data_IF_171607511517
#
_entry.id   IF_171607511517
#
_cell.length_a   1.000
_cell.length_b   1.000
_cell.length_c   1.000
_cell.angle_alpha   90.00
_cell.angle_beta   90.00
_cell.angle_gamma   90.00
#
_symmetry.space_group_name_H-M   'P 1'
#
loop_
_entity.id
_entity.type
_entity.pdbx_description
1 polymer ?
#
# COMPACT_ATOMS: atom_id res chain seq x y z
N UNK A 1 -17.13 -1.82 -27.36
CA UNK A 1 -17.55 -2.23 -26.10
C UNK A 1 -16.09 -3.16 -25.52
N UNK A 2 -15.32 -2.66 -24.24
CA UNK A 2 -14.53 -3.29 -24.16
C UNK A 2 -15.65 -4.84 -23.01
N UNK A 3 -14.55 -5.55 -23.63
CA UNK A 3 -15.27 -6.86 -23.10
C UNK A 3 -14.94 -7.14 -21.50
N UNK A 4 -15.76 -6.98 -20.18
CA UNK A 4 -15.48 -6.95 -18.89
C UNK A 4 -15.41 -8.20 -18.29
N UNK A 5 -14.18 -8.97 -17.86
CA UNK A 5 -14.03 -10.18 -17.21
C UNK A 5 -13.87 -9.81 -15.40
N UNK A 6 -14.75 -10.88 -14.68
CA UNK A 6 -15.06 -10.50 -13.45
C UNK A 6 -14.55 -12.05 -13.08
N UNK A 7 -13.16 -12.58 -12.91
CA UNK A 7 -12.58 -13.65 -11.76
C UNK A 7 -13.21 -13.74 -10.80
N UNK A 8 -13.65 -14.28 -9.95
CA UNK A 8 -13.90 -14.82 -8.92
C UNK A 8 -12.70 -15.74 -7.71
N UNK A 9 -11.64 -16.33 -8.51
CA UNK A 9 -10.80 -16.97 -8.20
C UNK A 9 -9.15 -16.58 -8.99
N UNK A 10 -8.24 -16.69 -8.33
CA UNK A 10 -7.00 -16.81 -8.91
C UNK A 10 -6.88 -18.02 -10.15
N UNK A 11 -7.35 -18.79 -10.72
CA UNK A 11 -7.76 -19.78 -11.06
C UNK A 11 -8.24 -19.39 -12.47
N UNK A 12 -9.43 -19.02 -12.11
CA UNK A 12 -10.26 -18.44 -13.11
C UNK A 12 -9.38 -17.12 -13.79
N UNK A 13 -8.72 -15.87 -13.42
CA UNK A 13 -8.15 -14.90 -14.11
C UNK A 13 -6.76 -15.37 -15.01
N UNK A 14 -6.37 -16.53 -14.15
CA UNK A 14 -4.96 -17.13 -14.92
C UNK A 14 -5.67 -17.62 -15.97
N UNK A 15 -7.02 -18.13 -15.65
CA UNK A 15 -7.22 -18.93 -17.37
C UNK A 15 -7.89 -17.37 -18.35
N UNK A 16 -8.43 -16.49 -17.96
CA UNK A 16 -8.90 -15.25 -18.39
C UNK A 16 -7.34 -14.47 -19.33
N UNK A 17 -6.80 -14.86 -18.47
CA UNK A 17 -5.51 -13.84 -19.15
C UNK A 17 -4.43 -15.18 -20.62
N UNK A 18 -4.84 -16.18 -20.17
CA UNK A 18 -4.75 -17.33 -21.27
C UNK A 18 -5.54 -17.01 -22.49
N UNK A 19 -6.62 -17.01 -22.15
CA UNK A 19 -7.69 -16.78 -23.23
C UNK A 19 -7.24 -15.44 -24.13
N UNK A 20 -6.82 -14.53 -23.47
CA UNK A 20 -6.51 -13.21 -23.76
C UNK A 20 -5.40 -12.96 -24.63
N UNK A 21 -4.47 -14.27 -24.44
CA UNK A 21 -3.14 -13.93 -25.33
C UNK A 21 -3.22 -14.67 -26.14
N UNK A 22 -3.82 -15.96 -25.97
CA UNK A 22 -4.21 -16.57 -27.68
C UNK A 22 -4.95 -16.00 -28.61
N UNK A 23 -6.21 -15.08 -27.67
CA UNK A 23 -6.77 -14.19 -28.95
C UNK A 23 -6.00 -13.11 -29.18
N UNK A 24 -4.39 -12.93 -28.79
CA UNK A 24 -3.81 -11.82 -28.73
C UNK A 24 -4.73 -10.22 -28.46
N UNK A 25 -5.72 -10.14 -27.37
CA UNK A 25 -6.45 -9.02 -26.61
C UNK A 25 -5.99 -8.76 -25.53
N UNK A 26 -5.22 -6.91 -25.88
CA UNK A 26 -4.75 -6.80 -24.86
C UNK A 26 -5.96 -6.53 -23.78
N UNK A 27 -5.15 -6.46 -22.26
CA UNK A 27 -6.24 -6.53 -20.97
C UNK A 27 -5.61 -5.68 -20.49
N UNK A 28 -6.98 -4.85 -19.73
CA UNK A 28 -6.58 -3.59 -18.60
C UNK A 28 -6.87 -4.24 -17.38
N UNK A 29 -6.25 -3.53 -16.48
CA UNK A 29 -6.29 -4.53 -15.13
C UNK A 29 -6.76 -3.36 -14.38
N UNK A 30 -8.39 -3.91 -13.41
CA UNK A 30 -8.82 -3.05 -12.66
C UNK A 30 -8.89 -3.81 -11.34
N UNK A 31 -8.60 -3.29 -10.43
CA UNK A 31 -9.25 -3.18 -9.14
C UNK A 31 -10.05 -1.88 -8.66
N UNK A 32 -10.32 -1.16 -7.56
CA UNK A 32 -10.91 -0.03 -7.29
C UNK A 32 -10.93 1.10 -8.15
N UNK A 33 -10.14 1.07 -9.12
CA UNK A 33 -10.16 2.22 -10.33
C UNK A 33 -9.78 3.31 -9.96
N UNK A 34 -9.43 3.09 -8.17
CA UNK A 34 -8.84 4.81 -7.35
C UNK A 34 -7.58 5.51 -8.35
N UNK A 35 -6.87 4.63 -8.77
CA UNK A 35 -5.69 5.25 -9.65
C UNK A 35 -5.57 4.99 -10.62
N UNK A 36 -6.47 4.45 -11.51
CA UNK A 36 -6.36 4.27 -13.24
C UNK A 36 -5.49 5.94 -14.20
N UNK A 37 -5.67 6.88 -13.40
CA UNK A 37 -4.65 8.16 -14.05
C UNK A 37 -3.64 7.99 -13.56
N UNK A 38 -2.50 7.02 -12.98
CA UNK A 38 -1.48 6.84 -12.40
C UNK A 38 -0.33 6.21 -14.03
N UNK A 39 0.32 6.94 -14.27
CA UNK A 39 1.51 6.74 -15.43
C UNK A 39 0.67 7.06 -16.38
N UNK A 40 1.30 6.77 -18.13
CA UNK A 40 1.33 7.51 -18.88
C UNK A 40 -0.55 6.87 -19.70
N UNK A 41 -0.99 7.79 -20.16
CA UNK A 41 -2.13 7.55 -20.66
C UNK A 41 -1.86 6.40 -21.70
N UNK A 42 -2.75 5.01 -21.71
CA UNK A 42 -2.58 3.79 -22.38
C UNK A 42 -3.72 3.71 -23.62
N UNK A 43 -3.75 3.55 -24.08
CA UNK A 43 -4.81 3.42 -25.48
C UNK A 43 -5.58 2.12 -24.86
N UNK A 44 -7.27 2.59 -25.18
CA UNK A 44 -8.05 1.49 -24.68
C UNK A 44 -7.56 0.12 -25.34
N UNK A 45 -8.10 -1.12 -24.15
CA UNK A 45 -7.81 -2.52 -24.01
C UNK A 45 -8.73 -2.90 -24.83
N UNK A 46 -8.46 -4.21 -25.46
CA UNK A 46 -9.80 -5.12 -25.78
C UNK A 46 -10.68 -5.85 -24.80
N UNK A 47 -10.44 -5.83 -23.99
CA UNK A 47 -10.98 -6.78 -22.33
C UNK A 47 -10.51 -6.00 -20.83
N UNK A 48 -11.33 -5.62 -20.15
CA UNK A 48 -10.70 -5.24 -18.89
C UNK A 48 -11.25 -6.13 -17.87
N UNK A 49 -10.05 -6.66 -17.12
CA UNK A 49 -10.26 -7.42 -16.10
C UNK A 49 -10.36 -6.86 -14.56
N UNK A 50 -11.19 -7.12 -14.29
CA UNK A 50 -11.74 -6.63 -12.46
C UNK A 50 -11.72 -8.20 -11.53
N UNK A 51 -10.66 -6.96 -10.46
CA UNK A 51 -10.27 -8.17 -9.59
C UNK A 51 -11.05 -7.94 -8.06
N UNK A 52 -12.17 -7.05 -8.51
CA UNK A 52 -12.64 -7.47 -7.46
C UNK A 52 -13.75 -8.30 -6.64
N UNK A 53 -14.20 -9.37 -7.39
CA UNK A 53 -14.66 -10.39 -6.89
C UNK A 53 -13.82 -11.41 -6.29
N UNK A 54 -12.14 -11.28 -6.45
CA UNK A 54 -11.47 -11.99 -5.56
C UNK A 54 -10.77 -11.24 -3.88
N UNK A 55 -12.26 -11.30 -3.26
CA UNK A 55 -12.26 -10.37 -2.20
C UNK A 55 -12.10 -11.23 -0.75
N UNK A 56 -11.71 -12.44 -0.77
CA UNK A 56 -11.12 -13.23 0.58
C UNK A 56 -10.10 -12.76 1.44
N UNK A 57 -10.42 -12.97 2.81
CA UNK A 57 -9.24 -12.82 3.19
C UNK A 57 -9.03 -14.37 3.80
N UNK A 58 -7.85 -14.82 3.76
CA UNK A 58 -7.40 -16.34 3.11
C UNK A 58 -6.89 -17.05 4.75
N UNK A 59 -5.93 -15.79 5.31
CA UNK A 59 -5.56 -15.82 6.70
C UNK A 59 -5.41 -14.81 7.56
N UNK A 60 -5.70 -14.63 8.58
CA UNK A 60 -5.12 -13.46 9.45
C UNK A 60 -4.70 -14.25 10.59
N UNK A 61 -3.03 -13.84 11.08
CA UNK A 61 -2.32 -14.24 12.42
C UNK A 61 -2.02 -13.27 13.10
N UNK A 62 -2.45 -12.79 13.38
CA UNK A 62 -2.39 -11.32 14.54
C UNK A 62 -0.69 -11.48 15.48
N UNK A 63 -0.52 -12.92 15.85
CA UNK A 63 0.57 -13.07 16.20
C UNK A 63 2.09 -12.84 15.84
N UNK A 64 2.07 -13.12 14.39
CA UNK A 64 3.06 -13.09 13.39
C UNK A 64 3.03 -11.60 13.05
N UNK A 65 1.75 -10.73 12.94
CA UNK A 65 1.70 -9.46 12.47
C UNK A 65 1.67 -9.53 10.98
N UNK A 66 0.75 -10.95 10.23
CA UNK A 66 0.49 -11.22 9.27
C UNK A 66 -1.22 -10.94 8.57
N UNK A 67 -1.17 -10.55 7.29
CA UNK A 67 -2.48 -11.34 6.84
C UNK A 67 -2.50 -11.32 5.13
N UNK A 68 -2.99 -12.48 4.71
CA UNK A 68 -2.82 -13.00 3.40
C UNK A 68 -4.31 -12.90 2.74
N UNK A 69 -4.65 -11.97 1.94
CA UNK A 69 -5.61 -11.69 1.63
C UNK A 69 -5.40 -11.86 0.03
N UNK A 70 -6.67 -12.00 -0.57
CA UNK A 70 -7.27 -12.13 -2.43
C UNK A 70 -6.73 -10.08 -2.63
N UNK A 71 -6.66 -10.22 -3.79
CA UNK A 71 -6.05 -8.76 -4.13
C UNK A 71 -7.03 -7.78 -4.56
N UNK A 72 -8.18 -8.22 -5.04
CA UNK A 72 -9.85 -7.41 -4.98
C UNK A 72 -10.02 -7.06 -3.72
N UNK A 73 -9.44 -7.59 -2.95
CA UNK A 73 -10.08 -7.23 -0.97
C UNK A 73 -10.42 -5.59 -1.15
N UNK A 74 -10.92 -4.80 -0.61
CA UNK A 74 -10.96 -3.22 -0.26
C UNK A 74 -9.91 -2.93 0.74
N UNK A 75 -9.17 -2.15 0.55
CA UNK A 75 -8.73 -1.74 1.56
C UNK A 75 -9.20 -1.73 2.43
N UNK A 76 -9.62 -0.73 2.97
CA UNK A 76 -10.27 -0.44 3.85
C UNK A 76 -11.05 -1.53 5.12
N UNK A 77 -11.46 -2.61 4.22
CA UNK A 77 -11.59 -4.01 4.80
C UNK A 77 -10.68 -4.66 5.45
N UNK A 78 -9.51 -4.53 4.74
CA UNK A 78 -8.44 -4.77 5.75
C UNK A 78 -7.66 -4.17 6.29
N UNK A 79 -7.81 -2.74 6.43
CA UNK A 79 -7.38 -1.76 7.13
C UNK A 79 -8.61 -2.25 9.28
N UNK A 80 -9.54 -2.03 8.70
CA UNK A 80 -11.15 -2.75 10.00
C UNK A 80 -10.20 -4.24 10.88
N UNK A 81 -10.21 -4.94 9.73
CA UNK A 81 -9.18 -6.33 10.21
C UNK A 81 -8.23 -6.30 11.20
N UNK A 82 -7.22 -5.88 10.64
CA UNK A 82 -6.06 -5.65 11.38
C UNK A 82 -5.91 -4.84 12.27
N UNK A 83 -7.05 -3.19 12.72
CA UNK A 83 -7.65 -2.66 13.72
C UNK A 83 -8.13 -3.56 15.08
N UNK A 84 -9.11 -4.38 14.24
CA UNK A 84 -9.71 -5.35 15.37
C UNK A 84 -8.78 -6.33 16.83
N UNK A 85 -7.19 -6.11 15.72
CA UNK A 85 -6.61 -7.01 16.64
C UNK A 85 -5.26 -6.06 17.24
N UNK A 86 -5.05 -4.67 17.07
CA UNK A 86 -4.69 -3.69 17.37
C UNK A 86 -3.50 -3.07 16.57
N UNK A 87 -3.61 -3.40 15.02
CA UNK A 87 -2.59 -3.43 13.88
C UNK A 87 -3.35 -2.34 13.25
N UNK A 88 -1.78 -2.61 12.32
CA UNK A 88 -2.29 -1.66 10.82
C UNK A 88 -1.46 -1.69 9.72
N UNK A 89 -2.69 -1.34 8.58
CA UNK A 89 -1.16 -1.38 7.58
C UNK A 89 -0.46 0.08 6.93
N UNK A 90 0.21 0.81 8.00
CA UNK A 90 0.43 2.08 8.07
C UNK A 90 1.45 2.53 6.57
N UNK A 91 2.28 1.33 6.02
CA UNK A 91 3.16 1.63 4.76
C UNK A 91 1.98 2.04 3.55
N UNK A 92 0.87 1.90 3.76
CA UNK A 92 0.04 1.90 2.39
C UNK A 92 -1.30 3.48 2.69
N UNK A 93 -1.03 3.58 1.04
CA UNK A 93 -1.89 4.89 0.81
C UNK A 93 -3.58 4.12 0.88
N UNK A 94 -4.63 4.76 1.28
CA UNK A 94 -5.98 3.70 1.55
C UNK A 94 -6.59 5.01 1.37
N UNK A 95 -7.40 4.72 0.38
CA UNK A 95 -8.40 5.53 -0.61
C UNK A 95 -9.56 4.95 -0.85
N UNK A 96 -10.32 5.62 -0.43
CA UNK A 96 -12.31 5.02 -0.44
C UNK A 96 -12.26 4.11 -2.14
N UNK A 97 -12.73 2.88 -1.87
CA UNK A 97 -12.72 2.11 -3.31
C UNK A 97 -11.57 1.61 -3.53
N UNK A 98 -10.43 2.34 -2.79
CA UNK A 98 -9.22 1.05 -3.06
C UNK A 98 -8.87 -0.29 -2.48
N UNK A 99 -8.67 -1.00 -3.92
CA UNK A 99 -8.16 -2.63 -3.47
C UNK A 99 -7.12 -2.70 -3.23
N UNK A 100 -6.44 -3.74 -2.18
CA UNK A 100 -5.13 -4.41 -1.95
C UNK A 100 -4.07 -4.47 -2.86
N UNK A 101 -4.62 -5.27 -4.12
CA UNK A 101 -3.78 -5.37 -4.80
C UNK A 101 -3.71 -4.18 -6.16
N UNK A 102 -4.99 -3.11 -5.59
CA UNK A 102 -4.82 -1.52 -6.84
C UNK A 102 -3.42 -0.92 -5.77
N UNK A 103 -3.43 -1.07 -4.80
CA UNK A 103 -2.33 -0.81 -4.17
C UNK A 103 -1.39 -0.58 -3.78
N UNK A 104 -0.83 -1.94 -3.90
CA UNK A 104 0.56 -2.65 -4.64
C UNK A 104 0.98 -2.21 -6.15
N UNK A 105 0.03 -2.59 -6.67
CA UNK A 105 -0.03 -2.24 -8.18
C UNK A 105 0.65 -1.23 -8.38
N UNK A 106 0.11 -0.15 -8.02
CA UNK A 106 0.15 1.06 -8.05
C UNK A 106 1.40 1.50 -7.11
N UNK A 107 2.14 1.39 -6.55
CA UNK A 107 2.87 0.94 -5.15
C UNK A 107 2.90 2.35 -4.43
N UNK A 108 1.29 2.87 -4.27
CA UNK A 108 0.59 3.35 -3.47
C UNK A 108 0.75 3.71 -2.08
N UNK A 109 1.95 4.09 -1.71
CA UNK A 109 2.56 4.08 0.01
C UNK A 109 2.06 5.57 0.40
N UNK A 110 1.47 4.99 1.71
CA UNK A 110 1.22 6.09 2.99
C UNK A 110 2.27 7.34 3.25
N UNK A 111 1.52 8.46 3.71
CA UNK A 111 2.50 9.50 4.67
C UNK A 111 3.56 8.95 5.23
N UNK A 112 2.67 7.83 6.38
CA UNK A 112 4.07 7.44 7.45
C UNK A 112 5.65 6.91 6.92
N UNK A 113 5.24 6.67 5.36
CA UNK A 113 6.31 6.05 4.54
C UNK A 113 7.88 6.84 5.62
N UNK A 114 8.82 7.87 5.79
CA UNK A 114 9.55 8.25 6.07
C UNK A 114 9.94 7.25 7.55
N UNK A 115 9.00 6.79 8.66
CA UNK A 115 9.08 5.92 9.36
C UNK A 115 8.70 4.37 9.00
N UNK A 116 7.94 3.98 8.22
CA UNK A 116 7.28 2.90 8.49
C UNK A 116 7.89 2.00 6.91
N UNK A 117 8.51 3.03 6.11
CA UNK A 117 9.18 2.73 4.74
C UNK A 117 7.88 2.43 3.82
N UNK A 118 8.01 2.31 2.63
CA UNK A 118 7.71 1.95 1.38
C UNK A 118 6.58 0.78 1.06
N UNK A 119 5.43 1.12 0.91
CA UNK A 119 4.22 -0.08 0.64
C UNK A 119 4.88 -1.64 0.36
N UNK A 120 5.97 -1.23 -1.01
CA UNK A 120 6.66 -2.76 -0.91
C UNK A 120 7.01 -3.25 -0.30
N UNK A 121 7.67 -2.44 1.30
CA UNK A 121 8.82 -2.87 2.34
C UNK A 121 7.66 -4.06 3.50
N UNK A 122 6.38 -4.13 2.83
CA UNK A 122 5.04 -4.90 3.50
C UNK A 122 4.55 -5.59 2.62
N UNK A 123 5.27 -5.93 1.62
CA UNK A 123 4.80 -7.40 0.82
C UNK A 123 5.86 -8.70 1.12
N UNK A 124 5.28 -9.55 1.63
CA UNK A 124 5.97 -11.22 2.11
C UNK A 124 5.91 -11.98 0.73
N UNK A 125 4.53 -12.37 0.48
CA UNK A 125 4.51 -12.94 -0.97
C UNK A 125 3.20 -12.65 -1.50
N UNK A 126 3.50 -13.30 -3.19
CA UNK A 126 2.92 -12.33 -3.62
C UNK A 126 2.31 -13.43 -5.15
N UNK A 127 1.12 -13.82 -5.14
CA UNK A 127 0.92 -14.69 -6.35
C UNK A 127 0.38 -13.69 -7.58
N UNK A 128 0.83 -14.33 -8.45
CA UNK A 128 0.81 -13.55 -10.02
C UNK A 128 -0.21 -14.12 -10.69
N UNK A 129 -1.05 -14.10 -11.60
CA UNK A 129 -1.77 -14.70 -12.31
C UNK A 129 -0.82 -14.01 -14.03
N UNK A 130 -0.39 -14.52 -14.64
CA UNK A 130 0.68 -14.38 -15.80
C UNK A 130 -0.26 -14.75 -17.08
N UNK A 131 -0.12 -14.32 -17.93
CA UNK A 131 -0.63 -14.36 -19.82
C UNK A 131 -0.52 -15.51 -20.39
N UNK A 132 0.20 -16.41 -20.01
CA UNK A 132 0.34 -17.69 -20.20
C UNK A 132 -0.46 -18.87 -19.68
N UNK A 133 -1.25 -18.59 -18.60
CA UNK A 133 -2.13 -19.15 -17.59
C UNK A 133 -1.96 -19.46 -16.44
N UNK A 134 -0.49 -19.23 -16.18
CA UNK A 134 0.15 -19.88 -14.73
C UNK A 134 -0.34 -18.74 -13.28
N UNK A 135 -0.12 -19.52 -12.46
CA UNK A 135 0.63 -18.67 -11.27
C UNK A 135 1.49 -18.74 -10.70
N UNK A 136 2.12 -17.69 -10.68
CA UNK A 136 3.02 -17.77 -10.25
C UNK A 136 3.13 -17.00 -9.09
N UNK A 137 4.30 -17.50 -7.55
CA UNK A 137 4.40 -17.37 -6.60
C UNK A 137 5.80 -16.99 -6.55
N UNK A 138 5.81 -15.73 -5.56
CA UNK A 138 7.45 -15.48 -5.34
C UNK A 138 7.25 -14.97 -3.50
N UNK A 139 8.56 -15.24 -2.93
CA UNK A 139 8.36 -14.57 -1.21
C UNK A 139 8.25 -15.28 -0.20
N UNK A 140 7.85 -15.15 0.72
CA UNK A 140 7.52 -16.37 1.61
C UNK A 140 6.35 -15.66 2.14
N UNK A 141 5.63 -16.43 3.27
CA UNK A 141 5.04 -16.35 4.46
C UNK A 141 5.64 -15.87 5.50
N UNK A 142 7.03 -15.94 5.76
CA UNK A 142 8.10 -15.90 6.92
C UNK A 142 8.57 -14.78 6.22
N UNK A 143 9.52 -14.04 7.49
CA UNK A 143 9.98 -12.74 7.04
C UNK A 143 11.83 -12.57 6.76
N UNK A 144 12.05 -14.36 6.67
CA UNK A 144 13.39 -14.75 6.14
C UNK A 144 12.98 -15.90 4.37
N UNK A 145 12.46 -15.38 3.45
CA UNK A 145 12.34 -16.00 2.28
C UNK A 145 13.02 -15.20 1.47
N UNK A 146 14.30 -16.06 1.39
CA UNK A 146 15.45 -15.48 0.29
C UNK A 146 15.80 -16.02 -0.79
N UNK A 147 15.31 -17.25 -1.12
CA UNK A 147 15.33 -17.78 -2.18
C UNK A 147 14.41 -17.58 -3.58
N UNK A 148 15.33 -17.48 -4.48
CA UNK A 148 14.83 -16.77 -6.01
C UNK A 148 14.71 -15.39 -5.99
N UNK A 149 13.77 -15.20 -7.16
CA UNK A 149 13.80 -14.04 -7.65
C UNK A 149 12.73 -13.20 -6.96
N UNK A 150 13.08 -11.59 -6.65
CA UNK A 150 12.32 -10.87 -5.51
C UNK A 150 10.94 -10.32 -6.41
N UNK A 151 9.82 -11.29 -6.66
CA UNK A 151 8.84 -11.42 -7.00
C UNK A 151 7.96 -10.32 -6.81
N UNK A 152 7.72 -10.24 -5.18
CA UNK A 152 7.19 -9.22 -4.64
C UNK A 152 7.39 -7.54 -4.73
N UNK A 153 8.84 -7.64 -4.97
CA UNK A 153 9.07 -6.32 -5.00
C UNK A 153 8.90 -6.16 -6.35
N UNK A 154 9.13 -6.97 -7.64
CA UNK A 154 8.87 -6.76 -8.86
C UNK A 154 7.12 -6.51 -9.77
N UNK A 155 6.36 -7.27 -8.59
CA UNK A 155 5.07 -7.27 -8.68
C UNK A 155 4.50 -5.35 -8.13
N UNK A 156 5.35 -4.77 -6.89
CA UNK A 156 4.72 -3.42 -6.59
C UNK A 156 5.30 -2.21 -7.62
N UNK A 157 3.79 -1.49 -8.25
CA UNK A 157 4.40 -0.60 -9.12
C UNK A 157 4.52 -1.09 -10.37
N UNK A 158 3.78 -2.48 -10.84
CA UNK A 158 3.91 -2.68 -11.89
C UNK A 158 2.58 -2.27 -12.73
N UNK A 159 1.84 -1.98 -12.36
CA UNK A 159 0.37 -1.48 -13.02
C UNK A 159 -0.19 -2.30 -13.47
N UNK A 160 0.32 -3.58 -13.30
CA UNK A 160 -0.45 -4.87 -13.81
C UNK A 160 0.15 -5.56 -15.16
N UNK A 161 1.25 -4.89 -15.31
CA UNK A 161 1.59 -5.01 -16.28
C UNK A 161 2.88 -6.17 -16.86
N UNK A 162 2.67 -6.68 -15.53
CA UNK A 162 3.26 -7.97 -15.65
C UNK A 162 2.28 -8.93 -15.44
N UNK A 163 1.90 -9.00 -15.04
CA UNK A 163 0.51 -10.20 -14.31
C UNK A 163 -0.64 -9.38 -13.80
N UNK A 164 -1.42 -10.09 -13.47
CA UNK A 164 -2.37 -9.78 -12.43
C UNK A 164 -2.13 -10.13 -10.87
N UNK A 165 -2.02 -9.12 -9.65
CA UNK A 165 -1.69 -9.80 -8.35
C UNK A 165 -3.30 -10.43 -8.08
N UNK A 166 -3.37 -11.59 -7.79
CA UNK A 166 -4.20 -11.92 -7.27
C UNK A 166 -4.34 -12.67 -5.70
N UNK A 167 -3.53 -12.95 -5.20
CA UNK A 167 -3.09 -12.95 -3.88
C UNK A 167 -1.56 -12.87 -2.86
N UNK A 168 -2.09 -11.94 -2.09
CA UNK A 168 -0.85 -11.38 -1.37
C UNK A 168 -0.81 -11.75 0.14
N UNK A 169 0.12 -11.99 0.58
CA UNK A 169 1.24 -11.83 2.28
C UNK A 169 1.51 -10.68 2.49
N UNK A 170 0.86 -9.92 3.23
CA UNK A 170 1.38 -8.42 3.92
C UNK A 170 1.64 -8.80 5.24
N UNK A 171 2.95 -7.98 5.51
CA UNK A 171 2.93 -7.44 7.20
C UNK A 171 2.25 -6.68 7.49
N UNK A 172 1.68 -6.86 8.62
CA UNK A 172 0.91 -5.45 9.51
C UNK A 172 2.02 -5.09 10.66
N UNK A 173 1.40 -4.37 10.87
CA UNK A 173 2.22 -3.02 12.18
C UNK A 173 1.78 -3.18 13.57
N UNK A 174 1.93 -3.53 14.65
CA UNK A 174 1.13 -2.98 15.94
C UNK A 174 0.73 -1.28 15.94
N UNK A 175 -0.58 -1.01 16.10
CA UNK A 175 -1.17 0.52 16.46
C UNK A 175 0.24 1.35 17.28
N UNK A 176 0.73 1.94 17.33
CA UNK A 176 1.57 2.94 18.28
C UNK A 176 0.55 2.97 19.63
N UNK A 177 1.29 3.01 20.40
CA UNK A 177 1.01 3.59 22.03
C UNK A 177 0.74 5.28 21.46
N UNK A 178 1.09 5.89 20.88
CA UNK A 178 0.94 7.47 21.07
C UNK A 178 1.10 7.97 19.42
N UNK A 179 0.48 8.57 19.44
CA UNK A 179 0.87 9.53 18.08
C UNK A 179 0.54 11.03 18.40
N UNK A 180 1.53 12.04 17.55
CA UNK A 180 1.11 13.12 17.64
C UNK A 180 1.54 14.10 16.43
N UNK A 181 0.82 15.24 16.33
CA UNK A 181 1.62 16.03 15.22
C UNK A 181 1.98 17.61 15.62
N UNK A 182 2.81 17.99 15.41
CA UNK A 182 3.69 19.03 15.35
C UNK A 182 4.10 20.04 14.69
N UNK A 183 3.74 21.35 14.86
CA UNK A 183 3.48 22.20 13.44
C UNK A 183 4.61 23.77 13.97
N UNK A 184 5.20 24.09 12.72
CA UNK A 184 5.90 25.32 12.69
C UNK A 184 5.53 26.20 12.14
N UNK A 185 5.68 27.43 11.90
CA UNK A 185 5.37 28.43 11.21
C UNK A 185 6.72 29.40 11.47
N UNK A 186 6.23 30.27 9.66
CA UNK A 186 7.41 31.22 9.89
C UNK A 186 8.04 31.56 8.69
N UNK A 187 9.46 31.81 8.75
CA UNK A 187 10.42 31.72 7.39
C UNK A 187 10.82 30.11 7.28
N UNK A 188 11.11 29.94 6.29
CA UNK A 188 11.37 28.63 5.20
C UNK A 188 12.51 28.47 6.10
N UNK A 189 13.53 28.72 6.34
CA UNK A 189 14.59 28.85 7.60
C UNK A 189 14.36 28.26 8.48
N UNK A 190 13.26 28.91 9.42
CA UNK A 190 13.08 28.39 10.68
C UNK A 190 12.21 27.33 10.93
N UNK A 191 11.35 26.48 9.67
CA UNK A 191 10.60 25.98 9.48
C UNK A 191 11.24 24.36 9.32
N UNK A 192 12.68 24.77 7.85
CA UNK A 192 13.37 23.71 8.26
C UNK A 192 14.45 23.32 9.16
N UNK A 193 14.92 23.83 9.90
CA UNK A 193 15.49 23.97 11.74
C UNK A 193 14.82 22.95 12.60
N UNK A 194 13.07 23.30 12.03
CA UNK A 194 12.59 22.75 13.50
C UNK A 194 12.73 21.50 12.70
N UNK A 195 12.62 20.89 11.51
CA UNK A 195 12.43 19.68 10.97
C UNK A 195 13.76 19.25 11.27
N UNK A 196 14.87 19.64 10.93
CA UNK A 196 16.08 18.88 11.37
C UNK A 196 16.18 18.80 13.13
N UNK A 197 15.81 19.30 13.74
CA UNK A 197 15.51 19.04 15.28
C UNK A 197 14.81 17.76 15.54
N UNK A 198 13.70 18.01 14.85
CA UNK A 198 12.36 16.73 15.02
C UNK A 198 13.37 15.12 14.07
N UNK A 199 13.79 15.35 12.89
CA UNK A 199 14.55 13.91 12.43
C UNK A 199 15.95 13.92 13.87
N UNK A 200 16.46 14.73 14.02
CA UNK A 200 17.68 14.48 15.23
C UNK A 200 16.54 13.85 16.69
N UNK A 201 15.65 14.18 16.64
CA UNK A 201 15.18 14.05 18.24
C UNK A 201 15.09 12.43 18.64
N UNK A 202 14.25 11.38 19.69
CA UNK A 202 14.59 10.23 20.02
C UNK A 202 13.26 9.93 19.51
N UNK A 203 12.20 10.58 18.90
CA UNK A 203 11.27 10.21 17.88
C UNK A 203 11.46 10.40 16.51
N UNK A 204 11.64 9.40 16.01
CA UNK A 204 11.79 9.38 14.58
C UNK A 204 10.44 9.88 13.38
N UNK A 205 10.01 11.08 12.94
CA UNK A 205 8.88 11.40 12.60
C UNK A 205 8.61 10.53 11.37
N UNK A 206 7.37 10.24 11.32
CA UNK A 206 6.34 8.70 10.69
C UNK A 206 6.34 9.64 9.07
N UNK A 207 6.11 10.91 9.33
CA UNK A 207 5.48 11.73 8.34
C UNK A 207 5.96 13.31 8.70
N UNK A 208 6.49 14.02 7.59
CA UNK A 208 6.91 15.70 7.31
C UNK A 208 6.12 16.04 6.25
N UNK A 209 5.18 16.87 6.54
CA UNK A 209 3.90 17.45 5.77
C UNK A 209 4.92 19.14 5.68
N UNK A 210 5.18 19.51 4.40
CA UNK A 210 5.26 21.22 3.45
C UNK A 210 4.54 21.38 3.36
N UNK A 211 3.40 23.06 3.99
CA UNK A 211 2.54 23.14 3.40
C UNK A 211 2.31 24.99 3.51
N UNK A 212 1.81 25.38 2.90
CA UNK A 212 2.06 27.04 2.38
C UNK A 212 2.35 27.79 4.28
N UNK A 213 3.26 28.25 3.98
CA UNK A 213 3.18 29.25 6.04
C UNK A 213 4.00 28.30 7.01
N UNK A 214 3.82 27.20 6.94
CA UNK A 214 3.95 26.43 7.40
C UNK A 214 4.78 25.10 7.30
N UNK A 215 4.95 24.03 8.62
CA UNK A 215 5.74 22.70 8.14
C UNK A 215 5.18 22.10 9.51
N UNK A 216 4.71 20.56 9.45
CA UNK A 216 3.93 19.60 10.06
C UNK A 216 4.48 18.62 10.54
N UNK A 217 4.69 17.71 11.55
CA UNK A 217 5.63 16.97 11.93
C UNK A 217 4.54 15.55 12.83
N UNK A 218 4.86 14.39 12.44
CA UNK A 218 3.98 13.40 12.93
C UNK A 218 5.16 12.56 13.72
N UNK A 219 4.75 12.00 14.77
CA UNK A 219 5.80 11.77 15.55
C UNK A 219 4.42 10.58 16.06
N UNK A 220 5.16 9.28 16.36
CA UNK A 220 4.59 8.26 16.93
C UNK A 220 5.45 6.84 17.46
N UNK A 221 4.88 6.67 18.68
CA UNK A 221 5.98 5.68 19.73
C UNK A 221 5.39 5.77 20.99
N UNK A 222 6.13 5.30 21.81
CA UNK A 222 5.99 5.36 23.21
C UNK A 222 5.82 6.83 23.41
N UNK A 223 4.56 6.91 24.73
CA UNK A 223 4.19 8.28 24.74
C UNK A 223 5.02 9.17 25.32
N UNK A 224 6.54 8.70 25.81
CA UNK A 224 7.48 9.16 26.60
C UNK A 224 8.46 9.97 25.35
N UNK A 225 7.79 9.42 24.10
CA UNK A 225 8.65 9.86 22.71
C UNK A 225 7.93 10.68 22.01
N UNK A 226 6.89 10.91 21.93
CA UNK A 226 5.90 11.44 21.43
C UNK A 226 5.30 13.04 22.13
N UNK A 227 6.41 13.79 22.27
CA UNK A 227 6.64 15.08 22.81
C UNK A 227 7.09 16.19 21.12
N UNK A 228 6.53 17.73 22.01
CA UNK A 228 6.74 18.57 20.41
C UNK A 228 8.32 18.58 20.88
N UNK A 229 8.70 18.97 19.63
CA UNK A 229 10.33 18.81 19.15
C UNK A 229 10.49 20.63 19.11
N UNK A 230 11.84 20.77 19.97
CA UNK A 230 12.04 22.43 19.73
C UNK A 230 11.78 23.58 18.61
N UNK A 231 10.98 24.07 19.13
CA UNK A 231 10.38 24.90 17.93
C UNK A 231 9.01 24.54 17.05
N UNK A 232 8.15 23.56 17.72
CA UNK A 232 7.12 23.59 17.33
C UNK A 232 6.13 23.38 18.49
N UNK A 233 4.55 23.66 18.28
CA UNK A 233 3.55 23.30 19.06
C UNK A 233 2.73 22.21 18.75
N UNK A 234 2.02 21.42 19.22
CA UNK A 234 1.05 20.76 19.30
C UNK A 234 -0.07 21.10 18.05
N UNK A 235 -0.36 20.44 17.39
CA UNK A 235 -1.48 20.25 16.13
C UNK A 235 -2.38 19.27 16.78
N UNK A 236 -3.75 19.76 16.83
CA UNK A 236 -5.26 19.24 16.83
C UNK A 236 -5.43 18.23 16.52
N UNK A 237 -5.16 18.62 15.19
CA UNK A 237 -5.08 17.36 13.94
C UNK A 237 -3.88 17.56 12.62
N UNK A 238 -3.90 16.28 11.96
CA UNK A 238 -3.39 16.12 11.02
C UNK A 238 -3.79 17.43 10.31
N UNK A 239 -3.22 18.43 9.66
CA UNK A 239 -3.34 19.24 8.51
C UNK A 239 -3.87 18.43 7.12
N UNK A 240 -4.72 19.09 6.34
CA UNK A 240 -5.48 18.29 4.88
C UNK A 240 -4.32 18.03 4.31
N UNK A 241 -4.21 17.23 3.56
CA UNK A 241 -3.49 16.68 2.35
C UNK A 241 -3.87 18.13 1.09
N UNK A 242 -2.90 18.39 0.65
CA UNK A 242 -2.98 19.42 -0.32
C UNK A 242 -3.57 19.34 -2.02
#
# INVERSE_FOLDING_TARGET
MTAALSPATPQEAAAALAEATAARASVAVVGGGTRSRRGRPAPPADRELRTTAMRRVVAHEPADLTATVEAGLPAAELAELAASAGQGWPQADIREGSTVGGVLAAAASGRERLRMGAVRDSLLEVVLATGDGRLATGGGRTVKGVAGYDLPRLAVGSLGTLGVIVQVTLKLWPVPAAAGWFGAEGPLSDRLAAVARALAGPARPASVLLVPGAVAVELIGPEEDVRAPAGMAPLAAAPADP
#
